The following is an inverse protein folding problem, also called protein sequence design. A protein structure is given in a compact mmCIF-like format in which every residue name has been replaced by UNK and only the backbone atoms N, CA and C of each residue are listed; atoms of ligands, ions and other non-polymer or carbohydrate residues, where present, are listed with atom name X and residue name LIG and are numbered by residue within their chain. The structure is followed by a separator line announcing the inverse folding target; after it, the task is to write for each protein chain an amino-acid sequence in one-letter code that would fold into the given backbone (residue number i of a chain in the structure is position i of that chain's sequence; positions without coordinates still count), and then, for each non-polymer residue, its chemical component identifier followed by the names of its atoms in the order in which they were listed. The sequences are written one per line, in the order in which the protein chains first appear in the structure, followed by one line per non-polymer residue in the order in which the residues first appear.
data_IF_751302113667
#
_entry.id   IF_751302113667
#
_cell.length_a   1.000
_cell.length_b   1.000
_cell.length_c   1.000
_cell.angle_alpha   90.00
_cell.angle_beta   90.00
_cell.angle_gamma   90.00
#
_symmetry.space_group_name_H-M   'P 1'
#
loop_
_entity.id
_entity.type
_entity.pdbx_description
1 polymer ?
#
# COMPACT_ATOMS: atom_id res chain seq x y z
N UNK A 1 -22.10 33.18 -3.21
CA UNK A 1 -21.30 31.57 -3.59
C UNK A 1 -19.77 31.69 -3.91
N UNK A 2 -19.05 32.26 -3.04
CA UNK A 2 -17.81 32.80 -2.93
C UNK A 2 -16.89 31.71 -2.59
N UNK A 3 -16.04 31.46 -4.06
CA UNK A 3 -15.02 30.36 -3.77
C UNK A 3 -14.15 30.49 -2.80
N UNK A 4 -14.17 29.52 -1.80
CA UNK A 4 -13.34 29.53 -0.53
C UNK A 4 -11.72 29.79 -0.96
N UNK A 5 -10.93 30.49 -1.07
CA UNK A 5 -9.66 29.90 -1.53
C UNK A 5 -8.96 28.83 -0.41
N UNK A 6 -8.32 27.88 -0.53
CA UNK A 6 -7.41 26.54 -0.16
C UNK A 6 -6.29 27.70 0.02
N UNK A 7 -6.26 28.18 1.01
CA UNK A 7 -4.72 28.94 1.31
C UNK A 7 -3.63 28.01 1.83
N UNK A 8 -2.54 27.95 0.52
CA UNK A 8 -1.39 26.43 1.14
C UNK A 8 -0.24 27.31 1.27
N UNK A 9 -0.51 27.74 2.86
CA UNK A 9 1.43 28.25 3.48
C UNK A 9 1.97 26.92 3.52
N UNK A 10 3.24 26.82 3.27
CA UNK A 10 4.15 25.83 3.13
C UNK A 10 5.06 25.21 3.87
N UNK A 11 4.31 25.00 5.35
CA UNK A 11 5.51 25.16 6.54
C UNK A 11 4.83 23.85 7.27
N UNK A 12 3.99 22.90 6.55
CA UNK A 12 3.29 21.77 7.52
C UNK A 12 3.36 20.66 6.23
N UNK A 13 4.26 19.39 6.95
CA UNK A 13 3.69 17.98 6.06
C UNK A 13 2.22 17.73 5.94
N UNK A 14 1.72 18.65 5.10
CA UNK A 14 0.44 17.84 4.97
C UNK A 14 0.07 16.68 3.65
N UNK A 15 -0.22 16.24 4.72
CA UNK A 15 -0.86 14.63 4.18
C UNK A 15 -2.23 15.03 4.05
N UNK A 16 -2.78 14.40 2.76
CA UNK A 16 -4.10 14.35 2.49
C UNK A 16 -4.24 12.68 2.48
N UNK A 17 -5.06 12.12 3.00
CA UNK A 17 -5.83 11.36 3.17
C UNK A 17 -6.82 11.08 2.71
N UNK A 18 -6.64 9.91 1.97
CA UNK A 18 -8.24 9.70 0.85
C UNK A 18 -8.67 7.94 0.94
N UNK A 19 -9.85 7.84 1.37
CA UNK A 19 -10.20 6.28 1.83
C UNK A 19 -11.16 5.84 0.81
N UNK A 20 -10.67 4.97 -0.06
CA UNK A 20 -11.40 4.68 -1.06
C UNK A 20 -11.95 2.81 -0.58
N UNK A 21 -13.28 3.02 -0.08
CA UNK A 21 -13.89 1.79 0.47
C UNK A 21 -14.80 1.34 -0.34
N UNK A 22 -15.08 0.26 -0.90
CA UNK A 22 -15.55 -0.79 -1.93
C UNK A 22 -16.05 -1.91 -1.45
N UNK A 23 -17.53 -1.97 -1.42
CA UNK A 23 -18.71 -3.57 -0.97
C UNK A 23 -17.66 -4.79 -1.90
N UNK A 24 -17.47 -5.68 -1.36
CA UNK A 24 -16.92 -6.73 -0.98
C UNK A 24 -17.45 -7.95 -2.22
N UNK A 25 -18.28 -7.08 -2.61
CA UNK A 25 -19.40 -8.71 -3.50
C UNK A 25 -18.87 -8.61 -5.08
N UNK A 26 -17.75 -8.34 -5.30
CA UNK A 26 -17.36 -7.63 -7.09
C UNK A 26 -15.78 -7.96 -7.19
N UNK A 27 -15.47 -9.55 -7.50
CA UNK A 27 -14.11 -9.88 -8.07
C UNK A 27 -13.52 -9.19 -9.08
N UNK A 28 -13.85 -8.10 -9.48
CA UNK A 28 -13.43 -7.23 -10.24
C UNK A 28 -12.50 -5.97 -9.97
N UNK A 29 -11.41 -6.02 -9.44
CA UNK A 29 -10.51 -4.89 -9.25
C UNK A 29 -9.73 -4.19 -10.42
N UNK A 30 -10.68 -4.61 -11.70
CA UNK A 30 -10.35 -3.85 -12.49
C UNK A 30 -10.52 -2.26 -12.25
N UNK A 31 -11.19 -1.80 -11.76
CA UNK A 31 -11.84 -0.62 -12.09
C UNK A 31 -11.50 0.27 -10.97
N UNK A 32 -10.52 0.30 -9.82
CA UNK A 32 -10.07 0.67 -8.74
C UNK A 32 -8.86 1.26 -9.53
N UNK A 33 -7.78 0.40 -10.15
CA UNK A 33 -6.81 1.03 -10.25
C UNK A 33 -7.16 2.59 -11.86
N UNK A 34 -7.92 2.51 -12.26
CA UNK A 34 -8.25 3.64 -13.21
C UNK A 34 -8.29 4.76 -12.65
N UNK A 35 -9.33 4.67 -11.45
CA UNK A 35 -9.46 6.10 -10.10
C UNK A 35 -8.43 6.36 -9.78
N UNK A 36 -7.38 5.17 -9.07
CA UNK A 36 -6.20 5.55 -8.97
C UNK A 36 -5.49 7.03 -9.56
N UNK A 37 -5.16 5.94 -11.29
CA UNK A 37 -4.72 6.88 -12.22
C UNK A 37 -4.93 8.04 -12.52
N UNK A 38 -6.42 8.31 -12.91
CA UNK A 38 -7.03 9.63 -12.63
C UNK A 38 -7.27 10.73 -11.49
N UNK A 39 -7.02 10.05 -10.30
CA UNK A 39 -6.76 10.91 -8.69
C UNK A 39 -5.13 11.31 -9.34
N UNK A 40 -4.30 10.63 -8.97
CA UNK A 40 -2.84 10.98 -9.51
C UNK A 40 -2.79 12.01 -10.41
N UNK A 41 -3.22 11.78 -11.73
CA UNK A 41 -3.36 13.06 -13.03
C UNK A 41 -3.90 13.88 -12.29
N UNK A 42 -4.90 13.88 -12.05
CA UNK A 42 -5.73 15.11 -11.42
C UNK A 42 -4.63 16.20 -9.98
N UNK A 43 -4.01 15.38 -9.21
CA UNK A 43 -3.31 15.74 -8.02
C UNK A 43 -2.27 16.43 -8.69
N UNK A 44 -1.61 15.70 -9.42
CA UNK A 44 -0.14 16.40 -10.32
C UNK A 44 -0.62 17.38 -11.46
N UNK A 45 -1.63 17.58 -11.74
CA UNK A 45 -1.95 18.42 -12.76
C UNK A 45 -1.83 20.17 -11.87
N UNK A 46 -2.26 20.14 -10.57
CA UNK A 46 -2.20 21.16 -9.72
C UNK A 46 -1.29 20.90 -8.91
N UNK A 47 -0.38 20.22 -8.54
CA UNK A 47 1.19 19.58 -7.61
C UNK A 47 1.73 18.40 -8.39
N UNK A 48 2.56 19.29 -9.10
CA UNK A 48 3.43 18.29 -9.79
C UNK A 48 4.39 17.30 -8.74
N UNK A 49 5.22 18.51 -7.70
CA UNK A 49 5.84 17.77 -7.18
C UNK A 49 5.37 17.09 -5.86
N UNK A 50 4.21 16.86 -5.38
CA UNK A 50 3.70 15.93 -4.36
C UNK A 50 3.64 14.61 -4.49
N UNK A 51 4.57 14.13 -2.98
CA UNK A 51 5.17 12.86 -3.10
C UNK A 51 2.97 11.70 -2.76
N UNK A 52 3.27 10.84 -3.69
CA UNK A 52 2.05 10.37 -3.54
C UNK A 52 2.05 8.82 -2.66
N UNK A 53 1.38 8.70 -2.07
CA UNK A 53 1.72 7.29 -1.34
C UNK A 53 0.38 6.29 -1.32
N UNK A 54 0.43 5.45 -2.13
CA UNK A 54 -0.63 4.41 -1.75
C UNK A 54 -0.69 3.97 -0.99
N UNK A 55 -1.85 3.27 -0.01
CA UNK A 55 -2.15 2.27 1.05
C UNK A 55 -3.35 1.40 0.16
N UNK A 56 -2.56 0.13 0.68
CA UNK A 56 -3.62 -1.20 0.32
C UNK A 56 -3.83 -2.04 0.41
N UNK A 57 -5.01 -3.13 0.90
CA UNK A 57 -5.23 -4.34 1.10
C UNK A 57 -3.84 -5.51 0.31
N UNK A 58 -4.31 -6.60 0.49
CA UNK A 58 -3.41 -7.89 -0.24
C UNK A 58 -4.73 -7.98 -1.67
N UNK A 59 -5.59 -7.10 -2.15
CA UNK A 59 -5.98 -7.38 -3.58
C UNK A 59 -5.61 -5.78 -4.37
N UNK A 60 -4.77 -5.26 -3.28
CA UNK A 60 -4.28 -4.09 -4.65
C UNK A 60 -2.67 -4.52 -4.89
N UNK A 61 -2.12 -5.91 -4.32
CA UNK A 61 -1.30 -5.95 -4.64
C UNK A 61 -0.76 -7.25 -6.02
N UNK A 62 -1.12 -6.11 -7.39
CA UNK A 62 -1.21 -7.16 -8.24
C UNK A 62 0.18 -6.14 -9.15
N UNK A 63 0.99 -6.60 -9.60
CA UNK A 63 1.72 -6.67 -10.52
C UNK A 63 1.78 -5.32 -11.37
N UNK A 64 0.66 -5.63 -11.83
CA UNK A 64 0.04 -4.74 -13.06
C UNK A 64 0.26 -3.19 -12.66
N UNK A 65 -0.69 -2.84 -11.26
CA UNK A 65 -0.56 -1.83 -10.74
C UNK A 65 0.61 -1.49 -9.76
N UNK A 66 1.46 -2.15 -9.42
CA UNK A 66 2.56 -1.93 -8.40
C UNK A 66 3.68 -0.89 -9.76
N UNK A 67 3.96 -2.31 -10.91
CA UNK A 67 4.53 -1.21 -12.14
C UNK A 67 3.93 -0.11 -12.63
N UNK A 68 2.83 -0.22 -12.57
CA UNK A 68 2.03 1.55 -12.84
C UNK A 68 2.52 2.59 -12.19
N UNK A 69 2.70 2.28 -10.37
CA UNK A 69 2.53 3.23 -9.19
C UNK A 69 4.55 3.56 -9.36
N UNK A 70 5.15 2.68 -9.82
CA UNK A 70 6.68 3.12 -10.14
C UNK A 70 6.80 3.82 -11.12
N UNK A 71 5.97 3.14 -12.29
CA UNK A 71 6.79 4.31 -13.72
C UNK A 71 5.93 6.10 -13.23
N UNK A 72 5.01 5.92 -12.39
CA UNK A 72 4.42 6.77 -12.42
C UNK A 72 5.15 7.65 -11.02
N UNK A 73 5.76 7.35 -9.87
CA UNK A 73 6.43 7.80 -9.10
C UNK A 73 5.38 7.83 -8.07
N UNK A 74 4.53 6.81 -7.72
CA UNK A 74 3.46 6.72 -6.50
C UNK A 74 4.38 5.56 -5.67
N UNK A 75 4.86 6.12 -4.71
CA UNK A 75 5.06 4.72 -3.71
C UNK A 75 4.15 4.30 -2.87
N UNK A 76 4.03 3.09 -2.47
CA UNK A 76 3.03 2.21 -2.06
C UNK A 76 3.12 1.72 -0.71
N UNK A 77 2.35 1.36 -0.12
CA UNK A 77 2.00 0.21 1.19
C UNK A 77 1.09 -0.79 1.41
N UNK A 78 1.48 -1.80 0.44
CA UNK A 78 0.03 -2.82 0.40
C UNK A 78 0.51 -4.10 1.27
N UNK A 79 -0.63 -4.82 1.86
CA UNK A 79 -0.71 -5.72 2.44
C UNK A 79 -0.10 -7.12 1.12
N UNK A 80 0.59 -7.91 1.40
CA UNK A 80 1.01 -9.55 0.54
C UNK A 80 0.12 -10.52 1.10
N UNK A 81 -1.25 -11.11 0.26
CA UNK A 81 -2.01 -12.06 0.65
C UNK A 81 -0.81 -13.23 1.24
N UNK A 82 -1.93 -14.25 2.23
CA UNK A 82 -0.97 -15.45 2.52
C UNK A 82 0.16 -16.23 1.37
N UNK A 83 0.93 -16.61 1.32
CA UNK A 83 1.47 -17.52 0.07
C UNK A 83 2.50 -18.54 1.12
N UNK A 84 2.72 -19.19 0.68
CA UNK A 84 3.84 -20.83 1.16
C UNK A 84 5.42 -19.83 1.08
N UNK A 85 5.38 -18.97 0.18
CA UNK A 85 6.81 -18.30 0.38
C UNK A 85 6.86 -17.53 1.92
N UNK A 86 5.88 -16.91 2.07
CA UNK A 86 5.71 -16.27 2.78
C UNK A 86 5.70 -16.92 4.19
N UNK A 87 4.82 -18.11 3.93
CA UNK A 87 4.83 -18.66 5.18
C UNK A 87 6.16 -19.23 5.74
N UNK A 88 7.17 -19.59 4.67
CA UNK A 88 8.45 -20.20 5.00
C UNK A 88 9.01 -19.19 5.69
N UNK A 89 9.42 -17.89 4.90
CA UNK A 89 9.70 -16.80 5.82
C UNK A 89 9.50 -16.73 6.96
N UNK A 90 8.32 -16.60 7.05
CA UNK A 90 7.58 -16.41 8.83
C UNK A 90 8.09 -17.53 9.44
N UNK A 91 8.10 -18.37 9.59
CA UNK A 91 8.28 -19.61 10.44
C UNK A 91 9.14 -19.44 11.46
N UNK A 92 10.36 -19.37 11.20
CA UNK A 92 11.30 -18.62 12.41
C UNK A 92 10.58 -17.60 13.28
N UNK A 93 10.54 -16.56 12.85
CA UNK A 93 10.06 -15.58 13.45
C UNK A 93 8.09 -16.01 14.16
N UNK A 94 7.45 -16.37 13.42
CA UNK A 94 6.50 -16.56 14.45
C UNK A 94 6.32 -17.43 15.42
N UNK A 95 7.62 -18.63 15.50
CA UNK A 95 7.64 -19.56 16.40
C UNK A 95 8.23 -18.59 17.87
N UNK A 96 9.06 -17.81 17.29
CA UNK A 96 9.73 -16.58 18.65
C UNK A 96 8.29 -15.71 18.96
N UNK A 97 7.73 -15.00 18.37
CA UNK A 97 6.25 -14.89 19.07
C UNK A 97 5.69 -15.67 20.06
N UNK A 98 5.08 -16.86 19.05
CA UNK A 98 4.55 -17.63 19.67
C UNK A 98 5.48 -17.85 21.24
N UNK A 99 6.53 -18.17 21.29
CA UNK A 99 7.26 -18.10 22.37
C UNK A 99 7.15 -17.07 23.75
N UNK A 100 7.53 -15.46 22.94
CA UNK A 100 6.99 -14.79 23.80
C UNK A 100 5.86 -14.47 24.11
N UNK A 101 4.67 -15.11 23.43
CA UNK A 101 3.25 -14.64 23.60
C UNK A 101 3.54 -15.68 25.11
N UNK A 102 3.56 -17.02 25.25
CA UNK A 102 3.31 -17.93 26.19
C UNK A 102 3.71 -17.33 27.51
N UNK A 103 5.16 -16.90 27.30
CA UNK A 103 5.81 -16.17 28.17
C UNK A 103 5.23 -15.14 29.14
N UNK A 104 4.55 -14.21 28.20
CA UNK A 104 3.79 -13.15 28.43
C UNK A 104 2.14 -13.36 28.68
N UNK A 105 1.18 -14.43 28.08
CA UNK A 105 0.13 -14.74 28.38
C UNK A 105 -0.64 -13.41 27.56
N UNK A 106 0.14 -12.11 26.69
CA UNK A 106 -1.13 -11.36 26.13
C UNK A 106 -0.83 -11.19 24.84
N UNK A 107 -1.57 -10.38 23.80
CA UNK A 107 -1.13 -10.41 22.54
C UNK A 107 0.38 -10.01 22.26
N UNK A 108 0.59 -10.39 21.00
CA UNK A 108 2.46 -10.37 21.01
C UNK A 108 2.48 -10.52 19.36
N UNK A 109 3.32 -9.10 18.89
CA UNK A 109 3.56 -8.50 17.84
C UNK A 109 5.07 -8.15 17.73
N UNK A 110 5.45 -8.46 16.53
CA UNK A 110 7.02 -8.13 16.32
C UNK A 110 7.24 -7.89 14.54
N UNK A 111 8.45 -7.55 14.31
CA UNK A 111 8.70 -6.53 12.99
C UNK A 111 9.68 -7.56 12.81
N UNK A 112 9.92 -7.94 11.62
CA UNK A 112 10.46 -8.61 11.06
C UNK A 112 10.77 -8.51 9.65
N UNK A 113 12.17 -7.98 9.04
CA UNK A 113 12.68 -7.69 7.59
C UNK A 113 13.11 -8.66 7.05
N UNK A 114 13.02 -9.36 5.79
CA UNK A 114 13.38 -10.38 5.47
C UNK A 114 13.51 -9.46 3.53
N UNK A 115 14.25 -10.17 2.73
CA UNK A 115 13.82 -9.96 1.13
C UNK A 115 12.90 -10.29 0.82
N UNK A 116 11.78 -10.05 -0.28
CA UNK A 116 10.46 -10.74 -0.14
C UNK A 116 10.61 -10.84 -1.99
N UNK A 117 10.73 -11.50 -2.63
CA UNK A 117 10.15 -11.66 -4.43
C UNK A 117 8.67 -13.03 -4.43
N UNK A 118 7.98 -12.09 -5.48
CA UNK A 118 7.04 -12.92 -5.74
C UNK A 118 7.68 -14.20 -6.69
N UNK A 119 7.03 -15.27 -7.06
CA UNK A 119 7.26 -15.68 -8.76
C UNK A 119 6.94 -15.36 -9.89
N UNK A 120 6.00 -14.29 -9.74
CA UNK A 120 5.05 -13.84 -10.51
C UNK A 120 5.90 -12.58 -10.80
N UNK A 121 6.26 -11.80 -9.83
CA UNK A 121 7.25 -10.39 -10.25
C UNK A 121 8.48 -10.86 -11.55
N UNK A 122 8.14 -10.25 -12.51
CA UNK A 122 9.01 -10.30 -13.51
C UNK A 122 9.77 -8.97 -13.43
N UNK A 123 11.15 -8.83 -13.48
CA UNK A 123 11.92 -8.35 -13.30
C UNK A 123 11.83 -6.81 -13.96
N UNK A 124 11.48 -6.22 -12.96
CA UNK A 124 11.98 -4.76 -14.02
C UNK A 124 13.49 -4.47 -14.54
N UNK A 125 13.30 -4.30 -16.23
CA UNK A 125 14.21 -3.96 -16.97
C UNK A 125 14.35 -2.46 -16.80
#
# INVERSE_FOLDING_TARGET
MVPEKLTFSPLSHRQIEADYLRTSDRSDSRHSWAILALLVRFIRQYWPDTRIVLRGDSHFCRPRMLNWCDRHHVDYIVGIAKNSRLLKEVGVPMMLVRKTQWQVGGKVAETFRFPYQGSTTEPVR
#
